data_IF_157668809231
#
_entry.id   IF_157668809231
#
_cell.length_a   1.000
_cell.length_b   1.000
_cell.length_c   1.000
_cell.angle_alpha   90.00
_cell.angle_beta   90.00
_cell.angle_gamma   90.00
#
_symmetry.space_group_name_H-M   'P 1'
#
loop_
_entity.id
_entity.type
_entity.pdbx_description
1 polymer ?
#
# COMPACT_ATOMS: atom_id res chain seq x y z
N UNK A 1 12.34 -0.01 9.01
CA UNK A 1 12.00 -1.40 9.93
C UNK A 1 11.18 -2.57 8.81
N UNK A 2 11.88 -3.80 8.81
CA UNK A 2 11.24 -4.60 7.86
C UNK A 2 10.09 -5.69 9.12
N UNK A 3 9.28 -6.21 8.55
CA UNK A 3 8.98 -7.52 9.37
C UNK A 3 9.54 -8.41 9.58
N UNK A 4 9.91 -9.26 9.25
CA UNK A 4 11.63 -10.61 9.43
C UNK A 4 12.42 -10.12 10.17
N UNK A 5 12.61 -8.87 10.54
CA UNK A 5 13.79 -8.31 11.41
C UNK A 5 13.61 -8.93 13.04
N UNK A 6 15.04 -8.74 13.61
CA UNK A 6 14.59 -9.59 15.00
C UNK A 6 14.08 -8.24 15.92
N UNK A 7 14.61 -6.82 15.78
CA UNK A 7 13.75 -5.84 16.46
C UNK A 7 12.49 -5.91 16.11
N UNK A 8 12.17 -6.15 14.92
CA UNK A 8 10.53 -6.08 14.87
C UNK A 8 9.90 -7.20 15.27
N UNK A 9 10.44 -8.32 15.26
CA UNK A 9 10.08 -9.54 15.99
C UNK A 9 9.46 -9.26 17.30
N UNK A 10 10.68 -9.11 17.81
CA UNK A 10 11.03 -9.56 19.60
C UNK A 10 11.08 -8.03 20.32
N UNK A 11 10.99 -6.73 19.78
CA UNK A 11 10.57 -5.85 20.23
C UNK A 11 9.82 -4.86 19.76
N UNK A 12 9.86 -4.54 18.39
CA UNK A 12 8.03 -3.68 18.28
C UNK A 12 7.24 -4.00 18.40
N UNK A 13 6.89 -5.69 17.35
CA UNK A 13 5.40 -6.12 17.74
C UNK A 13 4.69 -6.65 18.90
N UNK A 14 5.76 -7.05 19.92
CA UNK A 14 5.00 -7.22 21.14
C UNK A 14 4.79 -6.16 22.13
N UNK A 15 5.61 -5.18 22.07
CA UNK A 15 5.35 -3.62 22.44
C UNK A 15 4.18 -3.45 21.97
N UNK A 16 4.60 -2.79 20.76
CA UNK A 16 2.74 -2.26 20.02
C UNK A 16 1.29 -3.32 19.89
N UNK A 17 1.53 -4.91 20.38
CA UNK A 17 0.19 -5.75 20.80
C UNK A 17 0.00 -5.23 22.19
N UNK A 18 1.35 -5.55 22.66
CA UNK A 18 0.69 -4.90 24.55
C UNK A 18 0.35 -3.71 24.73
N UNK A 19 0.38 -2.91 24.16
CA UNK A 19 0.08 -1.07 24.38
C UNK A 19 -1.30 -1.10 24.04
N UNK A 20 -1.28 -1.97 22.88
CA UNK A 20 -2.89 -1.73 22.00
C UNK A 20 -3.90 -2.67 22.50
N UNK A 21 -3.89 -3.67 23.41
CA UNK A 21 -4.43 -4.32 24.04
C UNK A 21 -4.76 -4.03 25.75
N UNK A 22 -3.89 -3.32 26.35
CA UNK A 22 -3.97 -2.42 27.60
C UNK A 22 -4.93 -1.80 27.34
N UNK A 23 -4.77 -0.63 26.22
CA UNK A 23 -5.34 0.55 26.13
C UNK A 23 -7.01 0.23 25.88
N UNK A 24 -8.11 1.55 26.34
CA UNK A 24 -9.04 1.26 26.42
C UNK A 24 -9.26 1.28 24.66
N UNK A 25 -10.58 0.67 24.48
CA UNK A 25 -11.35 0.46 23.00
C UNK A 25 -11.21 1.99 22.17
N UNK A 26 -11.13 3.28 22.59
CA UNK A 26 -11.17 4.63 22.04
C UNK A 26 -10.21 5.32 22.05
N UNK A 27 -8.60 4.66 22.96
CA UNK A 27 -7.22 5.15 22.59
C UNK A 27 -6.46 4.15 21.74
N UNK A 28 -7.68 2.85 21.04
CA UNK A 28 -6.75 2.13 20.24
C UNK A 28 -6.26 2.13 18.91
N UNK A 29 -6.78 3.55 18.48
CA UNK A 29 -6.64 4.12 17.12
C UNK A 29 -5.42 5.47 16.83
N UNK A 30 -5.68 5.83 18.36
CA UNK A 30 -4.06 6.81 19.26
C UNK A 30 -2.77 5.60 19.39
N UNK A 31 -2.54 5.18 19.53
CA UNK A 31 -2.02 4.11 19.59
C UNK A 31 -1.86 3.73 18.59
N UNK A 32 -2.88 3.15 17.60
CA UNK A 32 -1.91 2.71 16.40
C UNK A 32 -1.22 3.30 15.17
N UNK A 33 -1.83 4.72 15.53
CA UNK A 33 -1.08 6.29 14.74
C UNK A 33 0.30 6.26 15.39
N UNK A 34 -0.06 6.11 16.66
CA UNK A 34 2.06 6.23 17.67
C UNK A 34 3.01 5.53 16.69
N UNK A 35 2.36 3.89 17.06
CA UNK A 35 3.43 3.21 16.80
C UNK A 35 3.52 2.80 15.21
N UNK A 36 2.87 3.48 14.32
CA UNK A 36 2.60 3.53 12.66
C UNK A 36 3.49 4.35 12.37
N UNK A 37 3.47 5.45 13.35
CA UNK A 37 4.36 6.71 12.78
C UNK A 37 6.06 6.40 13.08
N UNK A 38 6.29 5.95 14.36
CA UNK A 38 7.22 5.02 14.61
C UNK A 38 7.91 4.37 14.10
N UNK A 39 6.86 3.42 13.25
CA UNK A 39 7.75 2.60 12.72
C UNK A 39 8.02 2.85 11.04
N UNK A 40 7.18 3.91 10.93
CA UNK A 40 8.20 4.29 9.64
C UNK A 40 9.04 5.74 9.91
N UNK A 41 8.66 6.21 10.89
CA UNK A 41 9.86 7.04 10.87
C UNK A 41 11.48 6.44 11.16
N UNK A 42 11.34 5.47 11.92
CA UNK A 42 12.44 4.37 11.57
C UNK A 42 13.00 4.27 10.63
N UNK A 43 12.87 3.96 9.39
CA UNK A 43 13.18 3.96 8.31
C UNK A 43 13.02 5.27 6.96
N UNK A 44 12.37 5.88 7.38
CA UNK A 44 11.75 7.17 6.86
C UNK A 44 12.34 8.95 7.07
N UNK A 45 12.80 8.88 8.27
CA UNK A 45 12.84 10.46 8.77
C UNK A 45 11.90 10.98 8.48
N UNK A 46 12.53 12.24 7.28
CA UNK A 46 12.16 13.53 7.20
C UNK A 46 10.89 13.35 6.48
N UNK A 47 10.70 12.18 5.45
CA UNK A 47 9.58 12.07 4.96
C UNK A 47 8.28 11.49 5.46
N UNK A 48 8.35 11.35 6.61
CA UNK A 48 7.36 11.26 7.74
C UNK A 48 6.31 12.69 7.71
N UNK A 49 7.45 13.45 7.81
CA UNK A 49 6.24 14.87 7.33
C UNK A 49 5.32 14.82 6.05
N UNK A 50 6.32 14.47 5.39
CA UNK A 50 5.67 14.48 3.81
C UNK A 50 3.74 13.52 3.74
N UNK A 51 4.12 12.40 4.53
CA UNK A 51 3.10 11.71 4.89
C UNK A 51 2.46 12.56 5.36
N UNK A 52 2.63 12.99 7.23
CA UNK A 52 1.82 13.68 7.36
C UNK A 52 0.89 15.30 6.89
N UNK A 53 2.05 15.52 6.51
CA UNK A 53 1.43 16.43 5.26
C UNK A 53 0.20 15.85 4.47
N UNK A 54 0.57 14.97 3.93
CA UNK A 54 -0.24 14.27 2.39
C UNK A 54 -1.63 14.02 3.30
N UNK A 55 -1.52 13.38 4.53
CA UNK A 55 -2.63 13.08 5.57
C UNK A 55 -3.39 14.23 5.95
N UNK A 56 -3.23 15.08 6.09
CA UNK A 56 -3.74 16.57 6.77
C UNK A 56 -4.62 16.91 5.75
N UNK A 57 -3.96 16.96 4.85
CA UNK A 57 -4.58 18.03 2.89
C UNK A 57 -5.96 16.97 2.87
N UNK A 58 -5.50 15.40 2.55
CA UNK A 58 -6.54 14.63 2.02
C UNK A 58 -7.65 14.74 3.29
N UNK A 59 -7.38 15.08 4.58
CA UNK A 59 -8.25 14.76 5.63
C UNK A 59 -9.21 16.01 5.41
N UNK A 60 -8.81 17.34 5.26
CA UNK A 60 -9.28 18.46 4.59
C UNK A 60 -10.24 18.32 3.46
N UNK A 61 -9.36 17.45 2.25
CA UNK A 61 -10.04 17.31 1.20
C UNK A 61 -11.44 16.63 1.58
N UNK A 62 -11.36 15.54 1.78
CA UNK A 62 -12.56 14.98 2.20
C UNK A 62 -13.65 15.99 3.12
N UNK A 63 -13.23 16.61 4.11
CA UNK A 63 -14.50 17.65 4.87
C UNK A 63 -14.87 17.98 3.73
N UNK A 64 -14.41 19.15 2.81
CA UNK A 64 -14.66 20.09 2.19
C UNK A 64 -15.62 19.48 0.76
N UNK A 65 -15.26 18.05 0.55
CA UNK A 65 -15.71 16.85 -0.64
C UNK A 65 -17.28 16.82 -0.05
N UNK A 66 -17.80 16.19 1.53
CA UNK A 66 -18.76 15.70 2.17
C UNK A 66 -19.32 17.48 2.37
N UNK A 67 -18.95 19.00 3.01
CA UNK A 67 -19.36 19.74 3.06
C UNK A 67 -20.56 20.65 1.62
N UNK A 68 -19.64 20.11 0.51
CA UNK A 68 -20.22 20.72 -0.72
C UNK A 68 -21.28 19.80 -1.47
N UNK A 69 -21.33 18.05 -0.96
CA UNK A 69 -22.08 17.58 -1.30
C UNK A 69 -23.08 17.72 -0.52
N UNK A 70 -23.23 17.59 0.38
CA UNK A 70 -24.92 17.93 1.62
C UNK A 70 -24.78 19.26 1.17
N UNK A 71 -24.60 20.42 0.58
CA UNK A 71 -25.26 21.82 -0.31
C UNK A 71 -25.58 21.65 -1.58
N UNK A 72 -26.05 20.15 -1.99
CA UNK A 72 -25.59 19.83 -3.07
C UNK A 72 -25.39 20.52 -4.28
N UNK A 73 -23.86 21.07 -3.77
CA UNK A 73 -22.89 21.62 -5.14
C UNK A 73 -21.59 20.57 -6.02
N UNK A 74 -22.30 19.98 -6.57
CA UNK A 74 -21.84 18.59 -6.53
C UNK A 74 -20.75 18.99 -7.76
N UNK A 75 -20.63 20.43 -9.01
CA UNK A 75 -19.63 20.67 -9.24
C UNK A 75 -18.41 21.05 -8.73
N UNK A 76 -18.76 21.71 -7.37
CA UNK A 76 -17.76 22.44 -6.49
C UNK A 76 -16.73 20.99 -5.83
N UNK A 77 -17.74 20.28 -5.50
CA UNK A 77 -16.99 18.78 -4.77
C UNK A 77 -16.40 18.25 -5.74
N UNK A 78 -16.42 18.17 -7.03
CA UNK A 78 -15.87 17.07 -8.26
C UNK A 78 -14.48 18.54 -7.89
N UNK A 79 -14.48 19.33 -8.11
CA UNK A 79 -12.95 20.05 -8.28
C UNK A 79 -12.43 19.81 -7.29
N UNK A 80 -12.99 20.05 -5.73
CA UNK A 80 -12.35 19.43 -4.48
C UNK A 80 -11.61 18.01 -4.67
N UNK A 81 -12.47 17.16 -5.17
CA UNK A 81 -11.34 15.76 -5.78
C UNK A 81 -10.75 15.65 -6.33
N UNK A 82 -10.89 16.65 -7.72
CA UNK A 82 -10.06 16.96 -8.45
C UNK A 82 -8.65 17.25 -8.18
N UNK A 83 -8.83 18.51 -7.26
CA UNK A 83 -7.26 18.94 -6.20
C UNK A 83 -7.16 17.90 -5.90
N UNK A 84 -7.36 17.38 -4.80
CA UNK A 84 -6.81 16.03 -4.03
C UNK A 84 -6.21 15.33 -5.37
N UNK A 85 -6.66 14.79 -6.24
CA UNK A 85 -5.98 14.11 -7.32
C UNK A 85 -4.71 14.50 -7.71
N UNK A 86 -5.37 15.71 -8.23
CA UNK A 86 -3.69 16.41 -8.86
C UNK A 86 -2.41 16.68 -7.64
N UNK A 87 -3.02 16.59 -6.58
CA UNK A 87 -1.81 17.44 -5.43
C UNK A 87 -1.14 15.97 -5.07
N UNK A 88 -1.76 14.64 -4.92
CA UNK A 88 -1.37 13.47 -4.59
C UNK A 88 -0.30 12.73 -5.93
N UNK A 89 -1.07 13.08 -6.93
CA UNK A 89 0.05 12.68 -8.12
C UNK A 89 1.09 13.54 -8.25
N UNK A 90 0.86 15.03 -8.30
CA UNK A 90 2.13 15.84 -8.31
C UNK A 90 2.96 15.45 -7.31
N UNK A 91 2.64 14.82 -6.10
CA UNK A 91 3.81 14.73 -4.99
C UNK A 91 4.80 13.05 -5.36
N UNK A 92 3.67 12.00 -5.84
CA UNK A 92 4.44 10.87 -6.41
C UNK A 92 5.17 10.98 -7.95
N UNK A 93 4.44 11.89 -8.75
CA UNK A 93 5.58 12.59 -9.97
C UNK A 93 6.65 13.19 -9.56
N UNK A 94 6.56 13.70 -8.46
CA UNK A 94 7.72 14.41 -8.35
C UNK A 94 8.99 13.21 -7.48
N UNK A 95 8.75 12.52 -6.55
CA UNK A 95 9.19 12.01 -6.02
C UNK A 95 9.92 10.56 -6.66
N UNK A 96 9.23 10.10 -7.90
CA UNK A 96 9.15 8.90 -8.52
C UNK A 96 9.96 8.99 -10.09
N UNK A 97 9.71 10.88 -10.51
CA UNK A 97 10.18 10.58 -12.19
C UNK A 97 10.78 12.01 -12.08
N UNK A 98 11.08 12.71 -10.86
CA UNK A 98 11.52 13.77 -11.06
C UNK A 98 13.06 13.82 -11.70
N UNK A 99 14.13 13.19 -11.47
CA UNK A 99 15.42 12.75 -11.80
C UNK A 99 15.38 12.10 -13.40
N UNK A 100 14.44 11.07 -13.80
CA UNK A 100 13.78 10.57 -14.89
C UNK A 100 13.96 12.21 -15.91
N UNK A 101 12.68 12.93 -15.40
CA UNK A 101 12.27 13.77 -16.44
C UNK A 101 13.91 14.94 -16.62
N UNK A 102 14.01 15.38 -15.35
CA UNK A 102 15.60 16.25 -15.74
C UNK A 102 16.45 15.67 -16.35
N UNK A 103 16.93 14.67 -16.40
CA UNK A 103 17.96 13.85 -17.07
C UNK A 103 17.42 13.97 -18.48
N UNK A 104 16.22 13.20 -18.82
CA UNK A 104 15.78 13.43 -20.14
C UNK A 104 15.72 14.54 -21.22
N UNK A 105 15.38 15.84 -20.06
CA UNK A 105 15.41 17.68 -20.07
C UNK A 105 16.74 17.81 -20.72
N UNK A 106 18.14 17.27 -19.75
CA UNK A 106 19.52 17.59 -19.71
C UNK A 106 19.83 16.82 -21.53
N UNK A 107 19.53 16.11 -21.89
CA UNK A 107 19.90 14.76 -22.60
C UNK A 107 19.33 16.22 -24.42
N UNK A 108 18.35 16.88 -24.24
CA UNK A 108 17.93 17.65 -25.26
C UNK A 108 18.68 18.99 -25.46
N UNK A 109 19.44 19.11 -24.71
CA UNK A 109 20.05 20.83 -24.54
C UNK A 109 19.56 21.44 -23.35
N UNK A 110 18.42 21.28 -22.48
CA UNK A 110 17.68 21.59 -20.91
C UNK A 110 18.71 21.60 -19.96
N UNK A 111 20.03 22.32 -19.70
CA UNK A 111 20.87 21.47 -18.68
C UNK A 111 20.61 22.57 -17.43
N UNK A 112 19.83 23.60 -17.37
CA UNK A 112 19.45 24.21 -16.20
C UNK A 112 18.38 23.65 -15.38
N UNK A 113 17.78 22.41 -15.67
CA UNK A 113 17.01 21.54 -14.62
C UNK A 113 17.59 20.36 -13.95
N UNK A 114 18.05 20.69 -12.90
CA UNK A 114 18.60 19.82 -11.77
C UNK A 114 18.23 18.57 -11.58
N UNK A 115 19.53 17.41 -11.80
CA UNK A 115 19.14 16.41 -11.03
C UNK A 115 18.99 16.29 -9.74
N UNK A 116 18.29 15.85 -9.28
CA UNK A 116 18.21 16.09 -7.40
C UNK A 116 18.94 15.34 -6.64
N UNK A 117 18.78 13.54 -7.56
CA UNK A 117 19.40 12.49 -6.83
C UNK A 117 18.27 11.96 -5.18
N UNK A 118 16.53 12.73 -5.60
CA UNK A 118 15.61 12.68 -4.98
C UNK A 118 15.51 10.66 -4.17
N UNK A 119 15.56 10.01 -3.12
CA UNK A 119 15.42 9.15 -2.90
C UNK A 119 13.75 8.83 -2.38
N UNK A 120 12.91 8.20 -3.67
CA UNK A 120 11.62 7.72 -3.06
C UNK A 120 11.49 6.99 -1.81
N UNK A 121 10.24 7.77 -1.17
CA UNK A 121 10.27 7.53 -0.08
C UNK A 121 8.86 6.33 -0.04
N UNK A 122 10.09 5.33 1.43
CA UNK A 122 9.30 4.28 1.37
C UNK A 122 7.66 3.82 1.10
N UNK A 123 6.52 3.38 0.28
CA UNK A 123 4.88 3.41 0.61
C UNK A 123 4.83 4.65 0.00
N UNK A 124 5.23 5.59 -0.36
CA UNK A 124 4.29 6.46 -0.90
C UNK A 124 3.14 6.61 -1.73
N UNK A 125 3.48 5.53 -2.62
CA UNK A 125 2.27 5.32 -3.73
C UNK A 125 1.41 4.38 -2.81
N UNK A 126 1.45 3.18 -2.05
CA UNK A 126 0.37 2.91 -0.96
C UNK A 126 -0.27 3.94 -0.50
N UNK A 127 0.16 4.81 0.56
CA UNK A 127 -0.43 5.86 1.09
C UNK A 127 -1.23 6.68 0.51
N UNK A 128 -0.64 7.11 -1.29
CA UNK A 128 -1.37 7.70 -1.74
C UNK A 128 -2.90 7.76 -2.89
N UNK A 129 -2.76 6.22 -2.82
CA UNK A 129 -3.87 5.72 -3.18
C UNK A 129 -4.78 5.15 -2.36
N UNK A 130 -3.85 5.42 -0.86
CA UNK A 130 -5.01 5.30 0.39
C UNK A 130 -6.33 6.51 0.26
N UNK A 131 -5.44 7.24 0.15
CA UNK A 131 -5.87 8.85 0.53
C UNK A 131 -6.80 8.88 -0.44
N UNK A 132 -6.05 8.66 -1.83
CA UNK A 132 -7.33 9.43 -3.11
C UNK A 132 -8.36 8.32 -3.25
N UNK A 133 -8.72 7.27 -2.44
CA UNK A 133 -9.30 5.85 -2.22
C UNK A 133 -10.61 6.63 -1.03
N UNK A 134 -10.41 7.37 -0.60
CA UNK A 134 -11.16 8.05 0.94
C UNK A 134 -11.35 9.35 -0.15
N UNK A 135 -10.79 9.80 -0.51
CA UNK A 135 -12.08 11.26 -1.38
C UNK A 135 -12.56 11.06 -2.43
N UNK A 136 -12.71 9.79 -3.02
CA UNK A 136 -13.12 9.56 -4.05
C UNK A 136 -14.28 8.56 -3.23
N UNK A 137 -14.47 7.99 -2.80
CA UNK A 137 -15.53 6.88 -1.53
C UNK A 137 -16.03 7.90 -1.40
N UNK A 138 -15.79 9.23 -0.27
CA UNK A 138 -16.79 9.78 0.26
C UNK A 138 -17.66 10.78 -0.57
N UNK A 139 -16.82 11.15 -1.67
CA UNK A 139 -18.05 12.18 -3.24
C UNK A 139 -18.73 10.90 -3.71
N UNK A 140 -18.22 9.70 -3.60
CA UNK A 140 -19.66 8.83 -4.08
C UNK A 140 -20.63 8.22 -3.75
N UNK A 141 -20.43 9.14 -2.34
CA UNK A 141 -20.95 7.91 -0.73
C UNK A 141 -21.01 6.59 -0.91
N UNK A 142 -20.14 5.76 -1.16
CA UNK A 142 -19.50 4.98 -1.27
C UNK A 142 -18.85 4.53 0.59
N UNK A 143 -18.73 5.34 1.14
CA UNK A 143 -18.09 5.63 2.44
C UNK A 143 -18.75 6.71 3.12
N UNK A 144 -18.48 6.80 4.33
CA UNK A 144 -18.95 8.22 5.72
C UNK A 144 -17.82 8.93 5.98
N UNK A 145 -17.66 10.25 5.97
CA UNK A 145 -17.07 11.00 6.58
C UNK A 145 -15.93 10.44 7.76
N UNK A 146 -15.03 10.00 7.56
CA UNK A 146 -14.44 10.58 8.90
C UNK A 146 -13.95 11.87 9.58
N UNK A 147 -14.95 12.23 10.73
CA UNK A 147 -14.45 13.28 11.17
C UNK A 147 -13.43 13.30 12.41
N UNK A 148 -12.78 12.19 12.90
CA UNK A 148 -11.78 11.97 14.01
C UNK A 148 -10.22 12.08 13.37
N UNK A 149 -9.41 13.07 13.10
CA UNK A 149 -7.92 13.25 12.45
C UNK A 149 -7.25 11.83 12.78
N UNK A 150 -7.88 11.37 14.06
CA UNK A 150 -6.46 10.50 14.72
C UNK A 150 -7.47 9.16 14.23
N UNK A 151 -8.49 8.82 13.98
CA UNK A 151 -8.72 7.68 13.01
C UNK A 151 -8.35 7.33 11.14
N UNK A 152 -8.49 8.83 10.87
CA UNK A 152 -7.90 9.22 9.69
C UNK A 152 -6.75 8.69 9.53
N UNK A 153 -5.59 9.54 10.50
CA UNK A 153 -3.99 9.35 10.37
C UNK A 153 -3.78 7.53 10.71
N UNK A 154 -4.62 7.20 11.34
CA UNK A 154 -4.16 5.45 11.81
C UNK A 154 -4.79 4.74 10.32
N UNK A 155 -5.57 5.44 9.98
CA UNK A 155 -5.81 4.82 8.67
C UNK A 155 -4.92 4.79 7.60
N UNK A 156 -4.35 5.87 7.13
CA UNK A 156 -3.58 6.19 5.95
C UNK A 156 -1.67 5.67 6.56
N UNK A 157 -1.75 5.40 7.91
CA UNK A 157 -0.18 5.28 8.29
C UNK A 157 -0.85 3.88 8.75
N UNK A 158 -1.44 3.37 8.90
CA UNK A 158 -1.24 1.74 9.62
C UNK A 158 -0.17 0.75 8.95
N UNK A 159 0.79 0.44 9.78
CA UNK A 159 1.66 0.30 9.67
C UNK A 159 1.94 -1.85 8.86
N UNK A 160 1.25 -2.13 8.98
CA UNK A 160 1.10 -3.74 8.39
C UNK A 160 0.53 -3.63 6.85
N UNK A 161 -0.29 -2.37 6.97
CA UNK A 161 -0.05 -2.18 4.99
C UNK A 161 0.88 -1.25 4.35
N UNK A 162 1.30 -0.41 5.33
CA UNK A 162 1.95 0.59 4.37
C UNK A 162 3.19 0.77 3.96
N UNK A 163 3.88 -0.46 3.71
CA UNK A 163 4.83 -0.78 3.17
C UNK A 163 4.59 -1.30 1.72
N UNK A 164 4.46 -2.69 1.75
CA UNK A 164 3.93 -3.59 0.64
C UNK A 164 2.77 -4.69 1.17
N UNK A 165 2.05 -4.10 2.03
CA UNK A 165 0.63 -4.69 2.47
C UNK A 165 -0.41 -4.91 1.41
N UNK A 166 -1.80 -5.27 1.05
CA UNK A 166 -2.52 -4.95 0.36
C UNK A 166 -3.30 -3.90 0.57
N UNK A 167 -3.07 -2.60 -0.72
CA UNK A 167 -3.65 -1.97 -1.06
C UNK A 167 -5.24 -1.39 -0.80
N UNK A 168 -5.64 -1.00 0.92
CA UNK A 168 -6.77 -1.46 1.22
C UNK A 168 -8.06 0.18 0.71
N UNK A 169 -8.93 -0.05 0.48
CA UNK A 169 -9.55 1.10 0.14
C UNK A 169 -10.01 1.42 1.39
N UNK A 170 -10.84 3.03 1.45
CA UNK A 170 -11.24 3.53 3.26
C UNK A 170 -12.94 2.95 2.87
N UNK A 171 -13.31 2.60 2.17
CA UNK A 171 -14.46 2.23 2.31
C UNK A 171 -14.57 0.67 2.90
N UNK A 172 -13.69 -0.36 2.41
CA UNK A 172 -13.26 -2.24 3.07
C UNK A 172 -12.84 -1.56 4.98
N UNK A 173 -12.00 -0.07 5.32
CA UNK A 173 -11.51 -0.39 6.31
C UNK A 173 -12.08 0.68 7.01
N UNK A 174 -12.99 1.60 6.81
CA UNK A 174 -13.38 2.50 7.50
C UNK A 174 -14.28 2.11 8.85
N UNK A 175 -14.79 1.46 8.18
CA UNK A 175 -15.92 0.93 9.65
C UNK A 175 -15.13 0.00 10.39
N UNK A 176 -14.06 -0.77 10.23
CA UNK A 176 -13.42 -1.32 11.48
C UNK A 176 -12.46 -0.58 11.96
N UNK A 177 -12.14 0.36 11.66
CA UNK A 177 -11.49 1.51 12.60
C UNK A 177 -12.42 2.24 13.92
N UNK A 178 -13.50 2.41 13.20
CA UNK A 178 -14.55 2.53 14.63
C UNK A 178 -15.10 1.23 15.65
N UNK A 179 -15.58 -0.03 14.45
CA UNK A 179 -16.07 -1.21 15.63
C UNK A 179 -15.20 -2.15 14.99
N UNK A 180 -14.41 -2.80 15.60
CA UNK A 180 -13.24 -3.88 15.36
C UNK A 180 -13.52 -4.85 16.76
N UNK A 181 -13.56 -5.82 16.37
CA UNK A 181 -13.55 -7.17 16.91
C UNK A 181 -12.51 -7.83 17.31
N UNK A 182 -12.06 -8.22 18.13
CA UNK A 182 -10.77 -8.37 18.59
C UNK A 182 -10.95 -9.67 19.51
N UNK A 183 -10.96 -10.87 19.08
CA UNK A 183 -10.72 -12.11 20.13
C UNK A 183 -9.89 -12.91 20.00
N UNK A 184 -9.71 -14.14 20.91
CA UNK A 184 -8.37 -14.81 20.75
C UNK A 184 -8.47 -15.94 19.41
N UNK A 185 -9.61 -16.33 18.77
CA UNK A 185 -9.50 -16.91 17.81
C UNK A 185 -9.09 -16.12 16.66
N UNK A 186 -9.56 -14.94 16.03
CA UNK A 186 -8.81 -13.97 14.81
C UNK A 186 -7.28 -13.92 15.74
N UNK A 187 -7.06 -13.66 16.82
CA UNK A 187 -5.44 -13.09 16.83
C UNK A 187 -4.89 -14.52 16.51
N UNK A 188 -5.50 -15.93 17.43
CA UNK A 188 -4.23 -17.20 17.13
C UNK A 188 -4.57 -17.24 15.06
N UNK A 189 -5.78 -17.00 14.78
CA UNK A 189 -5.44 -17.10 12.97
C UNK A 189 -4.11 -15.96 12.65
N UNK A 190 -4.44 -14.75 13.29
CA UNK A 190 -3.28 -13.92 13.21
C UNK A 190 -2.17 -13.99 12.98
N UNK A 191 -1.89 -14.98 14.16
CA UNK A 191 -0.15 -15.06 14.14
C UNK A 191 0.17 -16.24 12.93
N UNK A 192 -1.03 -17.45 13.31
CA UNK A 192 -0.94 -18.48 12.20
C UNK A 192 -0.06 -17.97 10.69
N UNK A 193 -1.26 -16.88 10.10
CA UNK A 193 -1.21 -15.97 8.88
C UNK A 193 0.04 -15.65 9.16
N UNK A 194 0.82 -14.65 9.85
CA UNK A 194 1.88 -14.10 9.63
C UNK A 194 3.32 -14.78 9.76
N UNK A 195 3.21 -15.79 10.85
CA UNK A 195 4.23 -16.81 10.89
C UNK A 195 4.45 -17.41 9.42
N UNK A 196 3.36 -18.07 8.61
CA UNK A 196 3.29 -18.33 6.87
C UNK A 196 4.00 -17.46 6.39
N UNK A 197 3.69 -16.67 6.84
CA UNK A 197 4.59 -15.44 5.80
C UNK A 197 5.75 -15.07 6.06
N UNK A 198 6.18 -14.93 7.28
CA UNK A 198 7.70 -15.26 7.29
C UNK A 198 8.43 -16.18 7.22
N UNK A 199 7.38 -17.58 7.14
CA UNK A 199 8.22 -18.49 6.29
C UNK A 199 8.60 -18.56 5.28
N UNK A 200 7.72 -18.40 4.38
CA UNK A 200 7.41 -17.58 2.84
C UNK A 200 8.65 -16.66 2.63
N UNK A 201 9.02 -15.80 3.31
CA UNK A 201 9.76 -14.21 3.17
C UNK A 201 11.29 -15.63 3.30
N UNK A 202 11.52 -16.00 5.04
CA UNK A 202 13.05 -16.60 5.59
C UNK A 202 13.53 -17.74 4.32
N UNK A 203 12.32 -18.78 4.45
CA UNK A 203 12.68 -19.75 4.27
C UNK A 203 12.95 -20.14 2.58
N UNK A 204 11.88 -19.30 1.78
CA UNK A 204 11.73 -19.39 0.09
C UNK A 204 12.63 -18.71 -0.65
N UNK A 205 12.03 -17.27 -0.36
CA UNK A 205 12.19 -16.11 -1.13
C UNK A 205 13.34 -15.85 -0.68
N UNK A 206 14.14 -15.68 0.23
CA UNK A 206 15.56 -15.47 0.37
C UNK A 206 16.71 -16.74 -0.20
N UNK A 207 15.89 -17.93 -0.12
CA UNK A 207 16.90 -19.15 -0.51
C UNK A 207 16.80 -19.25 -2.01
N UNK A 208 15.16 -18.69 -2.68
CA UNK A 208 15.34 -18.38 -4.50
C UNK A 208 16.16 -16.88 -4.58
N UNK A 209 16.36 -15.94 -3.80
CA UNK A 209 17.15 -15.07 -4.41
C UNK A 209 18.77 -15.31 -4.49
N UNK A 210 19.00 -15.73 -3.27
CA UNK A 210 20.63 -16.53 -2.88
C UNK A 210 20.72 -17.40 -4.76
N UNK A 211 20.02 -18.11 -4.84
CA UNK A 211 20.18 -18.70 -5.89
C UNK A 211 20.44 -18.06 -7.77
N UNK A 212 19.07 -17.26 -7.33
CA UNK A 212 19.13 -15.89 -8.52
C UNK A 212 20.42 -15.21 -9.02
N UNK A 213 20.90 -14.99 -7.52
CA UNK A 213 22.33 -14.31 -7.90
C UNK A 213 23.42 -15.21 -8.22
N UNK A 214 23.51 -16.53 -7.85
CA UNK A 214 24.49 -17.11 -7.73
C UNK A 214 24.54 -17.65 -9.23
N UNK A 215 22.83 -17.70 -10.29
CA UNK A 215 23.09 -17.08 -11.69
C UNK A 215 23.75 -16.26 -12.34
N UNK A 216 23.41 -15.59 -11.93
CA UNK A 216 23.49 -13.67 -12.35
C UNK A 216 25.05 -13.75 -12.44
N UNK A 217 25.88 -14.18 -11.36
CA UNK A 217 27.09 -13.70 -10.86
C UNK A 217 27.88 -15.00 -12.28
N UNK A 218 27.23 -15.84 -12.56
CA UNK A 218 27.85 -16.77 -13.38
C UNK A 218 28.48 -16.26 -14.41
N UNK A 219 29.83 -16.40 -15.12
CA UNK A 219 30.53 -16.12 -16.21
C UNK A 219 30.37 -17.25 -17.44
N UNK A 220 29.76 -18.07 -17.25
CA UNK A 220 29.75 -19.28 -18.16
C UNK A 220 28.21 -20.49 -17.92
N UNK A 221 26.95 -19.26 -18.14
CA UNK A 221 25.96 -19.90 -17.76
C UNK A 221 24.98 -21.06 -18.99
N UNK A 222 25.35 -22.13 -18.56
CA UNK A 222 24.57 -22.95 -19.57
C UNK A 222 23.39 -22.44 -19.45
N UNK A 223 22.51 -23.13 -20.35
CA UNK A 223 21.01 -23.09 -20.77
C UNK A 223 20.14 -23.57 -19.73
N UNK A 224 20.32 -24.40 -19.43
CA UNK A 224 19.91 -25.23 -18.03
C UNK A 224 20.10 -24.01 -16.59
N UNK A 225 21.46 -23.71 -16.39
CA UNK A 225 21.44 -23.05 -15.53
C UNK A 225 20.95 -21.56 -15.63
N UNK A 226 21.19 -20.65 -16.97
CA UNK A 226 19.65 -19.68 -17.22
C UNK A 226 18.09 -19.66 -17.12
N UNK A 227 17.91 -21.34 -17.57
CA UNK A 227 16.43 -21.34 -17.23
C UNK A 227 15.83 -21.92 -15.32
N UNK A 228 17.08 -22.45 -14.61
CA UNK A 228 16.98 -22.12 -13.11
C UNK A 228 17.09 -20.60 -12.68
N UNK A 229 17.77 -19.65 -13.22
CA UNK A 229 18.15 -18.54 -12.53
C UNK A 229 16.69 -17.99 -12.84
N UNK A 230 15.88 -18.21 -14.11
CA UNK A 230 14.64 -17.20 -14.22
C UNK A 230 13.39 -18.46 -13.71
N UNK A 231 13.64 -18.93 -13.08
CA UNK A 231 12.67 -19.65 -12.34
C UNK A 231 12.69 -19.66 -10.58
N UNK A 232 13.90 -19.29 -10.44
CA UNK A 232 14.22 -18.87 -9.08
C UNK A 232 13.87 -17.24 -9.00
N UNK A 233 14.16 -16.56 -9.94
CA UNK A 233 13.56 -15.38 -9.80
C UNK A 233 12.12 -15.27 -9.94
N UNK A 234 11.80 -15.67 -10.43
CA UNK A 234 10.35 -15.82 -10.73
C UNK A 234 9.11 -16.37 -9.44
N UNK A 235 9.98 -17.09 -8.36
CA UNK A 235 9.80 -17.56 -7.87
C UNK A 235 10.18 -16.94 -6.35
N UNK A 236 10.79 -16.22 -6.06
CA UNK A 236 11.58 -15.24 -5.52
C UNK A 236 10.72 -13.85 -5.42
N UNK A 237 9.94 -13.35 -6.03
CA UNK A 237 8.90 -11.84 -6.40
C UNK A 237 7.75 -12.85 -5.37
N UNK A 238 7.73 -13.59 -6.18
CA UNK A 238 6.29 -14.45 -5.76
C UNK A 238 6.26 -14.74 -4.09
N UNK A 239 7.26 -15.60 -3.65
CA UNK A 239 7.44 -15.80 -2.26
C UNK A 239 7.33 -14.43 -1.43
N UNK A 240 8.61 -13.49 -1.97
CA UNK A 240 8.91 -11.89 -1.34
C UNK A 240 7.98 -11.67 -1.07
N UNK A 241 6.69 -10.90 -2.22
CA UNK A 241 5.46 -10.38 -1.96
C UNK A 241 4.66 -10.75 -1.27
N UNK A 242 4.17 -12.33 -1.61
CA UNK A 242 2.81 -12.84 -0.79
C UNK A 242 3.51 -13.29 0.75
N UNK A 243 4.47 -13.31 0.74
CA UNK A 243 5.02 -13.70 2.02
C UNK A 243 5.03 -12.56 3.13
N UNK A 244 5.08 -11.02 2.46
CA UNK A 244 5.24 -9.90 2.96
C UNK A 244 3.84 -9.55 3.34
N UNK A 245 2.70 -10.15 2.06
CA UNK A 245 1.17 -9.88 2.31
C UNK A 245 0.84 -10.73 3.23
N UNK A 246 0.88 -11.55 3.58
CA UNK A 246 0.56 -12.67 4.56
C UNK A 246 0.70 -12.09 5.57
N UNK A 247 2.24 -11.68 6.13
CA UNK A 247 2.58 -10.96 7.30
C UNK A 247 1.15 -9.86 8.05
N UNK A 248 1.52 -9.05 6.63
CA UNK A 248 0.28 -7.77 6.83
C UNK A 248 -0.90 -8.46 7.32
N UNK A 249 -1.20 -9.02 6.23
CA UNK A 249 -2.61 -9.73 6.96
C UNK A 249 -2.68 -10.62 8.17
N UNK A 250 -1.96 -11.11 8.51
CA UNK A 250 -1.75 -11.67 9.90
C UNK A 250 -1.91 -10.69 11.38
N UNK A 251 -0.94 -9.11 10.55
CA UNK A 251 -1.01 -8.05 11.60
C UNK A 251 -2.18 -7.79 11.94
N UNK A 252 -3.00 -7.47 10.76
CA UNK A 252 -4.59 -7.39 10.55
C UNK A 252 -5.05 -7.78 11.49
N UNK A 253 -5.28 -8.99 11.26
CA UNK A 253 -5.71 -9.94 12.17
C UNK A 253 -5.86 -9.59 13.48
N UNK A 254 -4.35 -9.73 13.96
CA UNK A 254 -3.94 -9.21 15.31
C UNK A 254 -4.73 -8.29 16.07
N UNK A 255 -4.62 -7.56 15.65
CA UNK A 255 -5.24 -5.85 15.22
C UNK A 255 -6.99 -5.64 15.19
N UNK A 256 -7.16 -6.93 14.98
CA UNK A 256 -8.98 -6.62 14.57
C UNK A 256 -9.06 -6.57 13.47
N UNK A 257 -8.40 -6.03 12.14
CA UNK A 257 -9.03 -6.16 10.93
C UNK A 257 -8.71 -7.10 10.20
N UNK A 258 -9.70 -6.79 9.23
CA UNK A 258 -9.45 -7.77 7.75
C UNK A 258 -9.10 -7.22 6.68
N UNK A 259 -8.29 -7.60 6.47
CA UNK A 259 -7.46 -7.15 4.97
C UNK A 259 -7.90 -8.20 4.25
N UNK A 260 -7.94 -7.70 2.71
CA UNK A 260 -8.24 -8.12 1.64
C UNK A 260 -6.74 -9.30 1.58
N UNK A 261 -7.24 -10.17 0.97
CA UNK A 261 -6.24 -11.05 -0.03
C UNK A 261 -5.46 -10.10 -1.09
N UNK A 262 -4.62 -10.59 -1.17
CA UNK A 262 -3.50 -9.64 -2.61
C UNK A 262 -3.01 -10.82 -3.50
N UNK A 263 -2.73 -12.39 -2.95
CA UNK A 263 -2.44 -13.61 -3.83
C UNK A 263 -3.30 -14.68 -3.98
N UNK A 264 -3.13 -15.59 -5.04
CA UNK A 264 -4.59 -16.36 -4.95
C UNK A 264 -3.63 -17.83 -5.93
N UNK A 265 -2.27 -17.77 -5.28
CA UNK A 265 -1.74 -18.78 -6.34
C UNK A 265 -1.23 -18.63 -7.91
N UNK A 266 -0.98 -17.49 -8.14
CA UNK A 266 -0.78 -16.89 -9.56
C UNK A 266 -0.42 -17.66 -10.25
N UNK A 267 0.74 -18.37 -10.10
CA UNK A 267 1.19 -19.47 -11.54
C UNK A 267 0.76 -20.40 -11.87
N UNK A 268 -0.41 -20.71 -11.62
CA UNK A 268 -1.42 -21.84 -11.84
C UNK A 268 -2.39 -21.29 -12.85
N UNK A 269 -2.11 -19.80 -13.43
CA UNK A 269 -3.19 -19.37 -13.75
C UNK A 269 -3.03 -19.80 -15.78
N UNK A 270 -4.25 -19.78 -16.09
CA UNK A 270 -4.12 -20.19 -17.08
C UNK A 270 -4.39 -19.53 -18.74
N UNK A 271 -4.50 -17.81 -18.12
CA UNK A 271 -4.32 -16.39 -19.30
C UNK A 271 -3.93 -15.33 -18.16
N UNK A 272 -3.64 -14.87 -19.18
CA UNK A 272 -2.48 -13.13 -18.28
C UNK A 272 -4.20 -12.65 -17.51
N UNK A 273 -4.97 -12.42 -18.16
CA UNK A 273 -6.60 -12.51 -17.62
C UNK A 273 -6.82 -13.11 -16.17
N UNK A 274 -6.55 -14.24 -15.92
CA UNK A 274 -6.90 -15.19 -14.86
C UNK A 274 -5.43 -14.81 -14.06
N UNK A 275 -4.53 -14.98 -14.40
CA UNK A 275 -2.91 -14.12 -13.85
C UNK A 275 -3.75 -13.11 -12.95
N UNK A 276 -3.64 -12.05 -13.34
CA UNK A 276 -3.98 -10.55 -13.06
C UNK A 276 -4.94 -10.64 -12.14
N UNK A 277 -6.09 -11.18 -12.10
CA UNK A 277 -7.11 -11.79 -11.00
C UNK A 277 -6.52 -12.66 -10.05
N UNK A 278 -5.57 -13.04 -9.67
CA UNK A 278 -4.42 -13.86 -8.91
C UNK A 278 -3.23 -13.19 -7.99
N UNK A 279 -2.24 -12.35 -8.92
CA UNK A 279 -1.52 -11.31 -8.53
C UNK A 279 -1.91 -9.87 -7.94
N UNK A 280 -1.41 -9.40 -7.03
CA UNK A 280 -1.71 -8.38 -6.81
C UNK A 280 -3.02 -7.82 -7.15
N UNK A 281 -3.90 -8.87 -5.98
CA UNK A 281 -5.56 -8.32 -6.52
C UNK A 281 -5.65 -6.86 -5.83
N UNK A 282 -4.96 -6.39 -4.80
CA UNK A 282 -5.54 -5.32 -4.32
C UNK A 282 -5.24 -4.04 -5.51
N UNK A 283 -4.28 -3.60 -5.41
CA UNK A 283 -3.78 -2.70 -6.75
C UNK A 283 -4.84 -2.91 -8.16
N UNK A 284 -4.94 -4.28 -8.73
CA UNK A 284 -5.78 -4.45 -9.85
C UNK A 284 -7.44 -3.58 -9.57
N UNK A 285 -7.33 -4.24 -8.41
CA UNK A 285 -9.33 -3.43 -7.80
C UNK A 285 -8.88 -2.45 -7.99
N UNK A 286 -8.17 -1.84 -7.25
CA UNK A 286 -8.04 -0.30 -7.01
C UNK A 286 -7.85 0.62 -8.48
N UNK A 287 -7.09 0.23 -9.06
CA UNK A 287 -7.14 0.66 -11.04
C UNK A 287 -8.65 0.65 -11.48
N UNK A 288 -9.17 -0.80 -11.25
CA UNK A 288 -10.27 -0.84 -11.92
C UNK A 288 -11.59 -0.20 -11.42
N UNK A 289 -11.55 0.20 -9.87
CA UNK A 289 -12.29 0.98 -9.30
C UNK A 289 -12.34 2.25 -9.31
N UNK A 290 -10.92 3.08 -9.86
CA UNK A 290 -10.87 4.26 -9.37
C UNK A 290 -10.31 4.94 -10.56
N UNK A 291 -10.10 4.23 -11.35
CA UNK A 291 -9.19 4.52 -12.91
C UNK A 291 -10.23 4.39 -14.05
N UNK A 292 -9.99 2.55 -14.18
CA UNK A 292 -10.77 2.54 -15.56
C UNK A 292 -12.26 2.52 -15.50
N UNK A 293 -13.32 2.08 -14.68
CA UNK A 293 -14.58 2.06 -14.71
C UNK A 293 -14.92 3.69 -14.66
N UNK A 294 -14.26 4.77 -13.83
CA UNK A 294 -14.22 6.22 -14.13
C UNK A 294 -14.24 6.93 -15.80
N UNK A 295 -12.91 5.88 -16.30
CA UNK A 295 -12.95 6.27 -17.65
C UNK A 295 -13.56 6.08 -18.67
N UNK A 296 -14.97 5.17 -18.33
CA UNK A 296 -15.67 4.44 -19.07
C UNK A 296 -15.90 2.99 -19.44
N UNK A 297 -14.85 2.29 -18.96
CA UNK A 297 -14.51 1.04 -19.03
C UNK A 297 -14.68 0.20 -19.96
N UNK A 298 -15.25 -0.69 -20.46
CA UNK A 298 -15.98 -1.32 -21.45
C UNK A 298 -17.45 -1.06 -21.92
N UNK A 299 -17.46 -0.32 -21.21
CA UNK A 299 -19.14 1.10 -21.64
C UNK A 299 -18.70 1.97 -22.63
N UNK A 300 -17.36 2.50 -23.15
CA UNK A 300 -17.07 3.24 -24.40
C UNK A 300 -16.85 2.94 -25.95
N UNK A 301 -17.30 3.95 -26.23
CA UNK A 301 -17.19 3.55 -27.65
C UNK A 301 -15.85 2.97 -28.27
N UNK A 302 -15.81 2.83 -29.14
CA UNK A 302 -14.22 1.74 -29.91
C UNK A 302 -13.75 2.96 -30.08
N UNK A 303 -13.39 3.94 -29.75
CA UNK A 303 -12.47 5.08 -30.47
C UNK A 303 -11.67 5.42 -28.61
N UNK A 304 -12.48 5.14 -27.38
CA UNK A 304 -11.54 5.23 -26.67
C UNK A 304 -11.09 4.30 -25.40
N UNK A 305 -11.16 3.24 -26.72
CA UNK A 305 -10.84 1.63 -25.97
C UNK A 305 -9.17 1.85 -26.63
N UNK A 306 -9.11 2.15 -27.22
CA UNK A 306 -7.41 2.31 -28.44
C UNK A 306 -7.04 3.52 -27.79
#
# INVERSE_FOLDING_TARGET
MVFSTPLFLFCFLPLTLLVYYLSPLRWRNAVLLLFSLLFYFWGERIYTLIMLASTVVDYSHGMLVDRFRRAGKQKQARWVVASSMVFNLAILLFFKYWDLLAGSLQSIGLSFVPVLGIHLPIGISFYTFQTMSYTVDVYRGDAELQRNPITFGSFVTLFPQLIAGPIIKYKELGTQLDHRDCNVDRFAAGVERFTVGLAKKLLLANGFGQLWELCKASQALSVGGAWLGVLAFSLQIYFDFSGYSDMAIGLGRMLGFEFPENFRYPYIARSVTDFWRRWHISLSSWFRDYLYIPLGGNRCSKPRWI
#
